data_IF_385058741740
#
_entry.id   IF_385058741740
#
_cell.length_a   1.000
_cell.length_b   1.000
_cell.length_c   1.000
_cell.angle_alpha   90.00
_cell.angle_beta   90.00
_cell.angle_gamma   90.00
#
_symmetry.space_group_name_H-M   'P 1'
#
loop_
_entity.id
_entity.type
_entity.pdbx_description
1 polymer ?
#
# COMPACT_ATOMS: atom_id res chain seq x y z
N UNK A 1 -18.23 -29.65 18.78
CA UNK A 1 -17.77 -30.29 17.71
C UNK A 1 -17.66 -28.57 16.72
N UNK A 2 -16.43 -29.01 16.41
CA UNK A 2 -16.15 -27.83 15.38
C UNK A 2 -16.78 -28.29 14.01
N UNK A 3 -17.64 -27.56 13.38
CA UNK A 3 -18.11 -27.51 12.35
C UNK A 3 -16.86 -26.58 11.29
N UNK A 4 -16.08 -27.75 10.73
CA UNK A 4 -14.95 -26.94 9.78
C UNK A 4 -15.78 -26.74 8.52
N UNK A 5 -15.49 -25.20 8.53
CA UNK A 5 -16.01 -24.12 7.56
C UNK A 5 -15.39 -24.15 6.33
N UNK A 6 -15.75 -25.01 5.05
CA UNK A 6 -14.83 -25.60 3.84
C UNK A 6 -14.08 -24.53 3.99
N UNK A 7 -13.08 -23.86 3.26
CA UNK A 7 -12.10 -23.04 2.91
C UNK A 7 -12.82 -22.66 1.40
N UNK A 8 -13.11 -21.48 1.09
CA UNK A 8 -13.75 -21.05 0.43
C UNK A 8 -13.70 -19.48 -0.02
N UNK A 9 -13.68 -19.08 -1.01
CA UNK A 9 -14.08 -17.59 -0.84
C UNK A 9 -14.95 -16.48 -0.06
N UNK A 10 -15.79 -17.25 0.14
CA UNK A 10 -17.26 -17.20 0.70
C UNK A 10 -16.69 -16.50 2.19
N UNK A 11 -15.65 -17.24 3.12
CA UNK A 11 -14.88 -17.11 4.22
C UNK A 11 -14.46 -15.30 3.98
N UNK A 12 -14.35 -14.74 3.30
CA UNK A 12 -14.04 -13.27 2.98
C UNK A 12 -15.10 -12.45 2.89
N UNK A 13 -16.64 -13.12 2.84
CA UNK A 13 -17.68 -12.26 2.49
C UNK A 13 -17.86 -11.10 3.45
N UNK A 14 -18.51 -10.43 3.59
CA UNK A 14 -19.02 -8.73 4.45
C UNK A 14 -20.19 -9.11 4.24
N UNK A 15 -21.04 -8.03 5.23
CA UNK A 15 -21.81 -7.06 5.08
C UNK A 15 -21.47 -5.66 5.06
N UNK A 16 -21.15 -5.18 4.13
CA UNK A 16 -20.55 -4.02 3.61
C UNK A 16 -21.26 -2.83 4.46
N UNK A 17 -22.17 -2.34 4.46
CA UNK A 17 -23.04 -1.74 5.57
C UNK A 17 -22.40 -1.66 6.95
N UNK A 18 -23.11 -2.82 7.57
CA UNK A 18 -22.43 -2.96 9.24
C UNK A 18 -20.87 -3.01 8.84
N UNK A 19 -20.00 -2.97 8.28
CA UNK A 19 -18.25 -3.05 8.34
C UNK A 19 -18.06 -1.10 8.12
N UNK A 20 -18.97 -1.16 7.28
CA UNK A 20 -18.84 0.92 7.03
C UNK A 20 -19.22 1.64 8.39
N UNK A 21 -20.15 1.10 9.12
CA UNK A 21 -20.97 1.81 10.63
C UNK A 21 -20.02 1.66 11.16
N UNK A 22 -19.42 0.42 11.22
CA UNK A 22 -18.61 0.10 12.41
C UNK A 22 -17.13 1.09 12.39
N UNK A 23 -16.66 1.28 11.12
CA UNK A 23 -15.52 2.06 10.62
C UNK A 23 -15.81 3.63 10.97
N UNK A 24 -16.56 3.62 10.42
CA UNK A 24 -17.21 5.34 10.68
C UNK A 24 -17.05 5.90 12.29
N UNK A 25 -17.88 4.97 12.74
CA UNK A 25 -18.04 5.62 14.76
C UNK A 25 -16.91 5.11 15.06
N UNK A 26 -15.58 3.73 14.62
CA UNK A 26 -14.36 4.16 15.02
C UNK A 26 -13.65 5.38 14.58
N UNK A 27 -13.76 5.80 13.37
CA UNK A 27 -13.13 7.42 13.12
C UNK A 27 -13.41 8.11 13.58
N UNK A 28 -14.90 8.43 14.36
CA UNK A 28 -15.46 9.31 15.43
C UNK A 28 -14.99 9.25 16.32
N UNK A 29 -14.77 7.94 17.37
CA UNK A 29 -13.79 7.90 18.22
C UNK A 29 -12.87 7.94 18.22
N UNK A 30 -12.15 7.28 17.72
CA UNK A 30 -10.35 7.49 18.06
C UNK A 30 -10.12 8.97 17.59
N UNK A 31 -10.53 9.67 16.61
CA UNK A 31 -10.46 11.52 16.03
C UNK A 31 -11.16 12.37 17.70
N UNK A 32 -12.01 11.52 18.29
CA UNK A 32 -12.87 12.81 19.22
C UNK A 32 -12.11 12.27 20.78
N UNK A 33 -12.10 11.47 20.95
CA UNK A 33 -11.38 11.00 22.30
C UNK A 33 -9.96 10.65 22.33
N UNK A 34 -9.49 10.18 21.55
CA UNK A 34 -8.43 9.52 21.62
C UNK A 34 -7.51 10.75 21.16
N UNK A 35 -7.11 11.05 20.00
CA UNK A 35 -6.45 11.76 19.43
C UNK A 35 -7.26 14.05 19.70
N UNK A 36 -8.31 13.82 19.99
CA UNK A 36 -8.71 14.80 19.81
C UNK A 36 -8.42 15.82 18.88
N UNK A 37 -8.42 15.76 17.63
CA UNK A 37 -8.21 16.62 16.07
C UNK A 37 -10.04 17.05 15.96
N UNK A 38 -9.53 18.11 14.86
CA UNK A 38 -11.05 18.64 14.69
C UNK A 38 -11.52 17.81 13.25
N UNK A 39 -10.50 17.14 12.42
CA UNK A 39 -11.04 16.53 10.95
C UNK A 39 -9.15 15.39 10.83
N UNK A 40 -9.32 15.59 9.14
CA UNK A 40 -8.46 14.75 8.86
C UNK A 40 -7.80 15.26 7.31
N UNK A 41 -6.61 14.68 7.29
CA UNK A 41 -5.87 14.68 5.95
C UNK A 41 -5.39 13.19 5.18
N UNK A 42 -5.26 13.18 4.16
CA UNK A 42 -5.37 11.88 3.86
C UNK A 42 -4.72 12.13 2.24
N UNK A 43 -3.51 11.69 1.69
CA UNK A 43 -3.79 11.09 0.34
C UNK A 43 -4.63 10.71 -0.82
N UNK A 44 -4.55 11.65 -1.87
CA UNK A 44 -5.31 10.75 -2.32
C UNK A 44 -4.33 10.26 -3.79
N UNK A 45 -4.37 9.25 -4.05
CA UNK A 45 -3.78 8.64 -5.10
C UNK A 45 -4.38 8.37 -6.23
N UNK A 46 -5.66 8.41 -6.38
CA UNK A 46 -6.25 7.81 -7.08
C UNK A 46 -6.93 5.95 -7.36
N UNK A 47 -6.69 5.83 -6.29
CA UNK A 47 -6.39 4.04 -6.14
C UNK A 47 -8.07 4.04 -5.20
N UNK A 48 -8.21 2.33 -4.76
CA UNK A 48 -9.55 2.10 -4.35
C UNK A 48 -9.09 2.28 -3.01
N UNK A 49 -7.99 2.43 -2.67
CA UNK A 49 -7.82 1.75 -0.66
C UNK A 49 -7.92 3.57 -0.38
N UNK A 50 -7.30 4.20 -1.04
CA UNK A 50 -7.75 5.90 -0.79
C UNK A 50 -8.73 6.19 -1.08
N UNK A 51 -9.65 5.99 -1.90
CA UNK A 51 -11.11 6.27 -2.35
C UNK A 51 -12.07 6.20 -1.15
N UNK A 52 -12.18 4.65 -0.55
CA UNK A 52 -12.55 4.01 0.14
C UNK A 52 -12.43 4.49 1.47
N UNK A 53 -11.04 4.83 1.97
CA UNK A 53 -10.68 5.51 3.59
C UNK A 53 -11.06 7.20 3.09
N UNK A 54 -11.11 8.02 2.34
CA UNK A 54 -12.07 9.02 1.59
C UNK A 54 -13.72 9.28 2.02
N UNK A 55 -14.15 8.18 1.16
CA UNK A 55 -15.64 8.40 1.67
C UNK A 55 -16.02 7.49 2.95
N UNK A 56 -15.23 6.69 3.83
CA UNK A 56 -15.58 6.24 4.99
C UNK A 56 -15.35 7.76 5.96
N UNK A 57 -14.23 8.62 5.94
CA UNK A 57 -14.39 9.90 6.35
C UNK A 57 -14.83 10.66 6.31
N UNK A 58 -15.87 10.69 4.88
CA UNK A 58 -16.38 12.27 4.56
C UNK A 58 -18.06 11.52 5.44
N UNK A 59 -18.49 10.20 5.35
CA UNK A 59 -19.28 9.58 6.12
C UNK A 59 -19.23 9.80 7.64
N UNK A 60 -18.25 9.54 7.82
CA UNK A 60 -18.39 9.91 9.54
C UNK A 60 -18.12 11.27 9.91
N UNK A 61 -17.29 12.05 9.29
CA UNK A 61 -17.20 13.70 9.76
C UNK A 61 -17.83 14.73 8.91
N UNK A 62 -18.20 14.47 7.93
CA UNK A 62 -18.28 15.57 6.96
C UNK A 62 -17.53 15.79 6.01
N UNK A 63 -17.72 16.22 4.98
CA UNK A 63 -17.05 16.80 3.96
C UNK A 63 -15.88 17.89 3.97
N UNK A 64 -16.49 18.51 5.10
CA UNK A 64 -16.06 20.06 5.47
C UNK A 64 -14.85 19.69 6.23
N UNK A 65 -14.54 18.77 7.08
CA UNK A 65 -13.30 17.85 8.23
C UNK A 65 -12.34 17.00 7.24
N UNK A 66 -12.78 16.58 6.20
CA UNK A 66 -11.59 16.17 5.29
C UNK A 66 -10.65 16.70 4.10
N UNK A 67 -9.16 16.72 4.47
CA UNK A 67 -8.82 17.26 3.60
C UNK A 67 -7.97 16.18 2.66
N UNK A 68 -8.08 16.29 1.41
CA UNK A 68 -7.73 15.52 0.28
C UNK A 68 -6.40 16.12 -0.21
N UNK A 69 -5.11 15.04 -0.34
CA UNK A 69 -3.75 15.82 -0.81
C UNK A 69 -3.07 14.77 -2.40
N UNK A 70 -3.46 16.02 -3.17
CA UNK A 70 -2.88 15.22 -4.67
C UNK A 70 -0.99 15.86 -4.53
N UNK A 71 -1.17 14.92 -4.41
CA UNK A 71 0.85 15.36 -4.22
C UNK A 71 1.84 13.71 -5.14
N UNK A 72 1.14 14.82 -6.22
CA UNK A 72 2.01 14.03 -7.73
C UNK A 72 3.88 14.18 -8.05
N UNK A 73 4.82 13.39 -8.53
CA UNK A 73 5.99 13.55 -8.25
C UNK A 73 6.54 13.26 -9.66
N UNK A 74 7.56 13.52 -10.72
CA UNK A 74 8.13 13.60 -12.10
C UNK A 74 7.99 12.51 -12.57
N UNK A 75 7.70 10.67 -11.84
CA UNK A 75 7.53 9.75 -12.57
C UNK A 75 5.77 9.50 -12.35
N UNK A 76 4.66 10.58 -11.74
CA UNK A 76 3.91 10.02 -11.71
C UNK A 76 2.84 10.35 -12.57
N UNK A 77 1.69 8.75 -13.03
CA UNK A 77 1.33 9.01 -14.52
C UNK A 77 0.31 10.02 -14.47
N UNK A 78 -0.47 10.70 -15.36
CA UNK A 78 -1.53 11.54 -15.57
C UNK A 78 -2.94 10.90 -15.00
N UNK A 79 -3.09 9.75 -15.48
CA UNK A 79 -4.42 9.01 -14.96
C UNK A 79 -4.54 9.25 -13.72
N UNK A 80 -3.55 8.91 -12.62
CA UNK A 80 -3.52 9.25 -11.33
C UNK A 80 -4.20 10.57 -10.53
N UNK A 81 -3.54 11.34 -11.39
CA UNK A 81 -4.15 12.53 -10.93
C UNK A 81 -5.90 12.47 -11.08
N UNK A 82 -6.26 12.32 -12.62
CA UNK A 82 -7.43 12.55 -12.79
C UNK A 82 -8.32 11.60 -11.91
N UNK A 83 -7.76 10.42 -12.07
CA UNK A 83 -8.65 9.85 -10.65
C UNK A 83 -8.74 10.53 -9.86
N UNK A 84 -7.79 10.65 -9.02
CA UNK A 84 -7.80 11.46 -7.96
C UNK A 84 -8.64 12.44 -8.02
N UNK A 85 -8.86 13.29 -8.46
CA UNK A 85 -9.55 14.61 -8.81
C UNK A 85 -10.64 13.99 -8.76
N UNK A 86 -11.48 12.99 -9.73
CA UNK A 86 -12.78 12.44 -9.45
C UNK A 86 -13.34 11.97 -8.29
N UNK A 87 -12.67 11.71 -7.52
CA UNK A 87 -12.84 10.97 -5.91
C UNK A 87 -12.93 12.36 -5.25
N UNK A 88 -12.18 13.35 -5.23
CA UNK A 88 -12.43 14.57 -4.58
C UNK A 88 -13.25 15.32 -4.71
N UNK A 89 -13.98 15.67 -5.84
CA UNK A 89 -15.05 16.07 -7.11
C UNK A 89 -16.30 15.04 -6.18
N UNK A 90 -16.44 13.73 -6.45
CA UNK A 90 -17.69 13.22 -6.08
C UNK A 90 -18.04 12.82 -3.97
N UNK A 91 -16.97 13.36 -3.67
CA UNK A 91 -16.97 13.54 -2.65
C UNK A 91 -17.63 14.50 -1.67
N UNK A 92 -17.35 15.63 -2.49
CA UNK A 92 -17.32 17.00 -2.48
C UNK A 92 -16.52 17.62 -1.29
N UNK A 93 -15.04 17.34 -1.03
CA UNK A 93 -13.96 17.25 -0.17
C UNK A 93 -13.10 18.53 -0.91
N UNK A 94 -12.49 19.54 0.52
CA UNK A 94 -11.22 19.77 -0.31
C UNK A 94 -10.19 19.79 -0.63
N UNK A 95 -9.17 19.62 -1.16
CA UNK A 95 -7.90 19.36 -1.94
C UNK A 95 -7.29 20.14 -2.51
N UNK A 96 -5.92 19.91 -2.19
CA UNK A 96 -4.89 20.85 -2.20
C UNK A 96 -3.86 19.71 -3.68
N UNK A 97 -3.14 20.76 -4.35
CA UNK A 97 -2.46 20.23 -5.11
C UNK A 97 -0.31 20.55 -4.39
N UNK A 98 0.25 19.56 -3.90
CA UNK A 98 1.54 19.59 -3.61
C UNK A 98 2.46 18.68 -4.81
N UNK A 99 2.95 19.20 -5.52
CA UNK A 99 4.07 18.76 -5.93
C UNK A 99 5.14 18.73 -5.46
N UNK A 100 5.67 17.15 -5.31
CA UNK A 100 6.97 16.56 -4.33
C UNK A 100 8.33 17.00 -5.38
N UNK A 101 8.13 17.08 -6.79
CA UNK A 101 9.23 16.44 -7.72
C UNK A 101 10.26 17.80 -6.99
N UNK A 102 10.10 18.85 -6.63
CA UNK A 102 11.67 19.84 -6.04
C UNK A 102 12.11 19.01 -5.27
N UNK A 103 11.63 18.74 -4.45
CA UNK A 103 11.95 18.30 -2.83
C UNK A 103 12.24 17.32 -3.56
N UNK A 104 11.88 16.32 -3.68
CA UNK A 104 12.84 14.61 -4.33
C UNK A 104 14.04 14.75 -5.35
N UNK A 105 13.97 16.15 -5.89
CA UNK A 105 15.35 16.63 -6.69
C UNK A 105 16.02 17.03 -5.64
N UNK A 106 15.92 18.47 -4.73
CA UNK A 106 16.42 18.67 -3.80
C UNK A 106 17.39 17.24 -2.80
N UNK A 107 16.72 16.49 -2.47
CA UNK A 107 17.24 15.18 -1.68
C UNK A 107 17.87 14.45 -2.70
N UNK A 108 17.97 14.34 -3.90
CA UNK A 108 18.47 13.58 -4.78
C UNK A 108 17.92 11.96 -4.69
N UNK A 109 16.72 11.80 -5.00
CA UNK A 109 15.69 10.84 -4.84
C UNK A 109 16.45 10.28 -6.50
N UNK A 110 15.97 10.64 -7.05
CA UNK A 110 15.88 10.34 -8.65
C UNK A 110 17.74 9.70 -9.05
N UNK A 111 18.41 10.64 -8.69
CA UNK A 111 20.13 10.70 -9.06
C UNK A 111 20.41 9.46 -7.98
N UNK A 112 20.07 8.92 -6.81
CA UNK A 112 20.73 7.87 -5.41
C UNK A 112 20.22 6.62 -6.35
N UNK A 113 18.68 6.68 -6.93
CA UNK A 113 18.66 5.40 -7.88
C UNK A 113 19.02 5.20 -8.80
N UNK A 114 19.00 5.89 -9.70
CA UNK A 114 19.86 5.73 -11.40
C UNK A 114 21.72 5.69 -10.60
N UNK A 115 21.96 5.76 -9.64
CA UNK A 115 23.53 5.96 -9.66
C UNK A 115 23.58 3.97 -9.47
N UNK A 116 23.02 3.55 -8.08
CA UNK A 116 22.04 2.32 -7.53
C UNK A 116 22.00 1.24 -8.88
N UNK A 117 21.23 1.62 -10.34
CA UNK A 117 20.50 0.53 -11.31
C UNK A 117 22.47 0.76 -12.16
N UNK A 118 23.28 1.82 -12.28
CA UNK A 118 24.51 1.90 -12.98
C UNK A 118 25.24 1.08 -12.20
N UNK A 119 25.20 0.54 -11.46
CA UNK A 119 26.13 -0.72 -10.29
C UNK A 119 25.52 -1.90 -11.42
N UNK A 120 24.43 -2.17 -11.31
CA UNK A 120 24.50 -3.42 -12.74
C UNK A 120 23.75 -3.04 -13.88
N UNK A 121 23.98 -2.21 -14.33
CA UNK A 121 23.84 -1.66 -15.75
C UNK A 121 24.04 -0.45 -16.05
N UNK A 122 25.53 -0.38 -16.54
CA UNK A 122 26.26 0.95 -16.49
C UNK A 122 25.78 1.82 -17.62
N UNK A 123 25.27 1.28 -18.45
CA UNK A 123 24.79 2.26 -19.92
C UNK A 123 23.22 2.39 -19.28
N UNK A 124 22.70 2.36 -17.92
CA UNK A 124 21.42 3.42 -17.76
C UNK A 124 21.82 4.56 -17.63
N UNK A 125 20.86 5.03 -18.20
CA UNK A 125 20.44 6.89 -18.42
C UNK A 125 19.19 7.31 -17.65
N UNK A 126 19.52 8.69 -16.91
CA UNK A 126 18.10 9.21 -16.36
C UNK A 126 16.80 9.56 -17.48
N UNK A 127 16.94 9.42 -18.94
CA UNK A 127 15.71 9.25 -19.55
C UNK A 127 15.37 8.28 -19.93
N UNK A 128 15.98 7.03 -19.17
CA UNK A 128 15.10 5.36 -19.31
C UNK A 128 14.37 5.37 -18.52
N UNK A 129 13.33 4.54 -18.50
CA UNK A 129 12.11 4.19 -17.36
C UNK A 129 12.99 2.66 -16.84
N UNK A 130 12.12 2.72 -15.75
CA UNK A 130 12.77 1.19 -14.82
C UNK A 130 11.41 1.11 -13.87
N UNK A 131 11.61 -0.67 -13.72
CA UNK A 131 10.71 -0.76 -12.77
C UNK A 131 11.72 -1.86 -12.01
N UNK A 132 11.59 -2.38 -10.57
CA UNK A 132 12.15 -3.35 -10.18
C UNK A 132 11.00 -4.77 -10.12
N UNK A 133 11.52 -5.91 -10.37
CA UNK A 133 10.59 -7.42 -10.41
C UNK A 133 11.05 -8.47 -9.67
N UNK A 134 9.85 -8.86 -9.41
CA UNK A 134 9.99 -10.43 -8.64
C UNK A 134 10.77 -11.45 -9.33
N UNK A 135 11.28 -12.23 -9.00
CA UNK A 135 11.28 -13.46 -9.84
C UNK A 135 9.63 -14.11 -9.99
N UNK A 136 9.50 -15.05 -10.83
CA UNK A 136 8.82 -15.89 -10.86
C UNK A 136 8.05 -17.15 -9.05
N UNK A 137 7.83 -16.87 -8.08
CA UNK A 137 7.98 -17.80 -7.17
C UNK A 137 6.59 -18.47 -7.59
N UNK A 138 6.15 -18.77 -8.36
CA UNK A 138 5.24 -20.43 -8.24
C UNK A 138 6.23 -21.32 -8.78
N UNK A 139 7.48 -20.92 -9.90
CA UNK A 139 7.70 -22.26 -10.41
C UNK A 139 9.09 -22.22 -10.31
N UNK A 140 9.82 -21.28 -9.49
CA UNK A 140 11.50 -21.24 -9.02
C UNK A 140 11.96 -22.02 -8.11
N UNK A 141 12.89 -23.24 -8.30
CA UNK A 141 13.28 -23.82 -7.00
C UNK A 141 14.19 -23.26 -5.75
N UNK A 142 14.65 -21.78 -6.66
CA UNK A 142 15.64 -21.28 -5.59
C UNK A 142 14.96 -19.76 -5.49
N UNK A 143 16.17 -19.14 -4.45
CA UNK A 143 16.03 -18.09 -3.72
C UNK A 143 15.49 -17.23 -4.73
N UNK A 144 14.70 -16.12 -4.75
CA UNK A 144 14.17 -15.08 -5.75
C UNK A 144 15.24 -13.99 -5.50
N UNK A 145 16.04 -13.54 -7.31
CA UNK A 145 16.27 -12.41 -6.99
C UNK A 145 15.84 -11.54 -7.91
N UNK A 146 15.55 -10.44 -7.02
CA UNK A 146 15.17 -9.10 -7.86
C UNK A 146 15.98 -8.56 -8.99
N UNK A 147 15.02 -8.42 -10.20
CA UNK A 147 15.70 -7.77 -11.26
C UNK A 147 15.15 -6.38 -11.49
N UNK A 148 16.02 -5.63 -11.88
CA UNK A 148 15.56 -4.83 -12.75
C UNK A 148 15.29 -4.42 -14.22
N UNK A 149 14.37 -4.20 -14.68
CA UNK A 149 13.88 -3.85 -15.86
C UNK A 149 13.95 -2.47 -16.53
N UNK A 150 14.76 -1.91 -17.36
CA UNK A 150 15.13 -0.51 -18.09
C UNK A 150 14.48 -0.70 -19.48
N UNK A 151 13.82 0.46 -19.66
CA UNK A 151 13.49 0.80 -20.91
C UNK A 151 14.16 1.98 -21.45
N UNK A 152 14.54 1.93 -22.80
CA UNK A 152 15.15 2.72 -23.52
C UNK A 152 14.88 3.36 -24.14
N UNK A 153 14.64 5.02 -24.58
CA UNK A 153 14.01 5.94 -25.64
C UNK A 153 13.29 5.58 -26.49
N UNK A 154 14.49 4.14 -27.30
CA UNK A 154 13.88 3.17 -28.47
C UNK A 154 12.51 2.70 -28.16
N UNK A 155 12.37 2.57 -26.73
CA UNK A 155 11.34 1.20 -26.20
C UNK A 155 12.28 -0.57 -26.07
N UNK A 156 13.18 -0.27 -26.33
CA UNK A 156 14.22 -1.60 -25.79
C UNK A 156 13.67 -2.14 -24.44
N UNK A 157 14.08 -3.08 -24.32
CA UNK A 157 13.77 -3.46 -22.68
C UNK A 157 14.69 -4.74 -22.69
N UNK A 158 15.76 -4.07 -21.54
CA UNK A 158 16.96 -4.53 -20.61
C UNK A 158 16.31 -5.10 -19.34
N UNK A 159 16.99 -6.85 -18.89
CA UNK A 159 16.54 -6.91 -17.58
C UNK A 159 18.60 -7.12 -16.98
N UNK A 160 18.71 -6.90 -15.78
CA UNK A 160 19.57 -7.22 -15.02
C UNK A 160 19.11 -7.25 -13.55
N UNK A 161 20.07 -9.01 -13.12
CA UNK A 161 19.97 -9.17 -11.89
C UNK A 161 20.37 -8.09 -10.91
N UNK A 162 19.94 -7.52 -9.95
CA UNK A 162 20.54 -6.79 -9.18
C UNK A 162 20.78 -7.63 -7.85
N UNK A 163 22.18 -7.02 -7.66
CA UNK A 163 22.97 -6.84 -6.27
C UNK A 163 22.28 -6.83 -4.76
N UNK A 164 22.36 -7.09 -4.13
CA UNK A 164 21.81 -6.73 -2.67
C UNK A 164 22.38 -5.28 -2.30
N UNK A 165 23.34 -4.81 -2.56
CA UNK A 165 23.55 -3.60 -2.60
C UNK A 165 22.87 -2.70 -3.13
N UNK A 166 22.55 -2.96 -4.86
CA UNK A 166 22.02 -2.52 -5.76
C UNK A 166 20.09 -1.96 -5.58
N UNK A 167 20.08 -3.31 -5.27
CA UNK A 167 18.23 -3.61 -4.42
C UNK A 167 18.52 -2.45 -3.50
N UNK A 168 19.01 -2.57 -2.34
CA UNK A 168 18.58 -1.61 -1.28
C UNK A 168 18.87 -0.38 -1.37
N UNK A 169 20.09 0.09 -2.53
CA UNK A 169 20.04 1.36 -2.82
C UNK A 169 19.33 1.93 -3.78
N UNK A 170 18.39 1.30 -4.76
CA UNK A 170 17.15 2.13 -5.62
C UNK A 170 15.78 1.71 -4.26
N UNK A 171 15.69 0.94 -3.43
CA UNK A 171 14.71 0.96 -2.45
C UNK A 171 14.55 2.19 -1.37
N UNK A 172 15.76 2.26 -0.78
CA UNK A 172 16.37 3.50 0.07
C UNK A 172 16.31 4.92 -0.62
N UNK A 173 16.15 4.77 -2.03
CA UNK A 173 15.91 6.42 -3.07
C UNK A 173 14.69 6.54 -3.11
N UNK A 174 14.07 5.37 -3.78
CA UNK A 174 12.54 5.27 -3.81
C UNK A 174 11.70 5.49 -2.30
N UNK A 175 11.90 4.88 -0.96
CA UNK A 175 11.68 5.52 0.27
C UNK A 175 11.12 6.98 0.37
N UNK A 176 12.05 7.93 -0.20
CA UNK A 176 11.93 9.11 -0.21
C UNK A 176 10.55 9.64 -0.87
N UNK A 177 10.49 9.33 -1.68
CA UNK A 177 8.59 9.31 -2.44
C UNK A 177 7.41 9.99 -0.85
N UNK A 178 7.61 8.26 -0.47
CA UNK A 178 6.60 7.91 0.75
C UNK A 178 6.60 9.11 1.88
N UNK A 179 8.10 8.80 2.19
CA UNK A 179 8.38 10.07 3.16
C UNK A 179 7.92 11.55 3.17
N UNK A 180 8.40 12.18 1.85
CA UNK A 180 8.11 13.19 1.80
C UNK A 180 6.50 13.20 1.39
N UNK A 181 5.81 12.83 0.96
CA UNK A 181 4.19 12.75 0.58
C UNK A 181 3.84 12.65 2.20
N UNK A 182 4.13 12.04 3.05
CA UNK A 182 3.74 11.79 4.73
C UNK A 182 4.02 13.16 5.15
N UNK A 183 5.22 13.71 5.37
CA UNK A 183 6.11 15.08 5.58
C UNK A 183 4.91 16.03 5.61
N UNK A 184 4.17 16.26 3.91
CA UNK A 184 3.45 16.93 3.67
C UNK A 184 1.96 17.08 4.45
N UNK A 185 1.99 15.72 4.75
CA UNK A 185 0.23 15.16 5.17
C UNK A 185 0.32 15.76 6.65
N UNK A 186 1.44 15.43 7.58
CA UNK A 186 1.30 16.14 8.39
C UNK A 186 1.96 17.71 8.90
N UNK A 187 2.65 18.56 7.47
CA UNK A 187 2.16 19.93 7.50
C UNK A 187 0.79 20.68 7.50
N UNK A 188 0.41 19.31 6.48
CA UNK A 188 -1.11 20.06 6.94
C UNK A 188 -2.17 19.62 7.89
N UNK A 189 -1.75 18.75 8.83
CA UNK A 189 -2.50 18.08 9.92
C UNK A 189 -2.22 18.93 10.87
N UNK A 190 -1.13 19.28 10.95
CA UNK A 190 -0.74 20.29 11.97
C UNK A 190 -1.15 21.61 11.91
N UNK A 191 -1.28 22.52 10.53
CA UNK A 191 -1.81 23.60 10.50
C UNK A 191 -3.52 23.61 10.94
N UNK A 192 -4.06 23.01 10.85
CA UNK A 192 -5.53 22.45 11.08
C UNK A 192 -5.62 21.95 11.77
N UNK A 193 -5.12 21.32 12.91
CA UNK A 193 -5.01 20.56 14.06
C UNK A 193 -5.84 19.44 13.65
N UNK A 194 -5.69 19.05 12.41
CA UNK A 194 -6.01 17.28 12.02
C UNK A 194 -5.60 16.10 12.43
N UNK A 195 -6.07 14.89 12.05
CA UNK A 195 -5.15 13.90 12.23
C UNK A 195 -4.62 13.12 10.89
N UNK A 196 -3.44 12.86 10.87
CA UNK A 196 -3.30 11.85 9.38
C UNK A 196 -3.39 10.67 9.44
N UNK A 197 -4.57 10.33 8.09
CA UNK A 197 -5.32 8.89 7.82
C UNK A 197 -4.06 7.95 6.87
N UNK A 198 -3.96 6.89 7.30
CA UNK A 198 -2.86 5.84 6.16
C UNK A 198 -4.26 4.97 5.70
N UNK A 199 -3.69 4.45 4.40
CA UNK A 199 -5.03 4.06 3.44
C UNK A 199 -4.32 2.19 3.33
N UNK A 200 -3.53 1.34 3.88
CA UNK A 200 -3.03 0.68 3.51
C UNK A 200 -4.35 -0.65 4.23
N UNK A 201 -4.67 -1.41 3.17
CA UNK A 201 -5.38 -2.52 3.73
C UNK A 201 -4.46 -3.83 4.27
N UNK A 202 -5.26 -5.21 4.11
CA UNK A 202 -4.44 -6.01 5.39
C UNK A 202 -3.48 -6.46 4.78
N UNK A 203 -3.56 -7.03 3.43
CA UNK A 203 -2.42 -6.92 2.85
C UNK A 203 -1.25 -6.56 2.96
N UNK A 204 -1.39 -5.65 2.81
CA UNK A 204 -0.16 -4.06 2.51
C UNK A 204 0.59 -4.11 3.87
N UNK A 205 0.02 -3.98 4.85
CA UNK A 205 -0.24 -3.74 6.50
C UNK A 205 0.45 -5.33 6.91
N UNK A 206 -0.35 -6.17 6.67
CA UNK A 206 0.67 -7.29 7.27
C UNK A 206 1.47 -7.94 6.74
N UNK A 207 1.56 -7.60 5.66
CA UNK A 207 2.84 -8.57 4.78
C UNK A 207 4.17 -7.28 5.15
N UNK A 208 4.15 -5.76 5.78
CA UNK A 208 4.66 -4.77 5.35
C UNK A 208 5.05 -4.09 3.99
N UNK A 209 4.28 -4.32 2.81
CA UNK A 209 4.32 -3.21 2.09
C UNK A 209 3.72 -2.05 2.26
N UNK A 210 4.67 -1.10 2.89
CA UNK A 210 4.75 0.51 3.33
C UNK A 210 6.56 0.71 3.43
N UNK A 211 6.32 1.89 3.50
CA UNK A 211 7.29 2.54 4.19
C UNK A 211 7.86 3.29 5.32
N UNK A 212 8.63 2.99 6.45
CA UNK A 212 8.56 3.37 7.39
C UNK A 212 8.30 4.91 7.63
N UNK A 213 8.04 5.40 8.56
CA UNK A 213 7.73 6.56 8.17
C UNK A 213 7.44 7.50 6.95
N UNK A 214 7.19 6.84 6.13
CA UNK A 214 6.25 7.30 4.84
C UNK A 214 5.17 6.81 4.74
N UNK A 215 3.86 5.99 3.93
CA UNK A 215 2.56 5.75 4.28
C UNK A 215 2.42 5.09 5.59
N UNK A 216 3.78 4.24 6.00
CA UNK A 216 3.38 3.32 7.52
C UNK A 216 3.34 4.25 8.33
N UNK A 217 3.12 5.79 8.30
CA UNK A 217 2.75 6.57 9.56
C UNK A 217 1.59 6.70 8.78
N UNK A 218 0.92 7.15 10.46
CA UNK A 218 -0.41 7.83 10.14
C UNK A 218 -0.90 7.59 11.45
N UNK A 219 -2.04 8.67 12.07
CA UNK A 219 -2.68 8.50 13.10
C UNK A 219 -3.85 7.41 13.11
N UNK A 220 -4.76 7.08 12.20
CA UNK A 220 -5.60 6.35 12.01
C UNK A 220 -5.33 5.05 10.73
N UNK A 221 -5.84 3.81 11.00
CA UNK A 221 -5.46 3.54 9.42
C UNK A 221 -6.75 2.58 9.44
N UNK A 222 -7.88 2.87 8.81
CA UNK A 222 -9.22 2.66 8.61
C UNK A 222 -9.34 1.20 8.46
N UNK A 223 -9.00 0.93 7.62
CA UNK A 223 -9.02 0.00 6.22
C UNK A 223 -7.89 -1.44 6.64
N UNK A 224 -7.02 -1.43 7.46
CA UNK A 224 -5.82 -2.09 7.65
C UNK A 224 -6.17 -3.40 8.34
N UNK A 225 -7.68 -3.58 8.88
CA UNK A 225 -7.70 -4.75 8.86
C UNK A 225 -8.83 -5.77 8.00
N UNK A 226 -8.86 -5.56 7.03
CA UNK A 226 -9.77 -5.42 5.44
C UNK A 226 -8.82 -6.17 4.48
N UNK A 227 -9.23 -7.39 3.88
CA UNK A 227 -8.45 -7.89 2.85
C UNK A 227 -9.07 -7.09 1.71
N UNK A 228 -7.81 -7.09 0.30
CA UNK A 228 -8.22 -6.23 -0.58
C UNK A 228 -9.90 -6.45 -1.61
N UNK A 229 -9.94 -7.65 -1.28
CA UNK A 229 -11.43 -8.23 -1.71
C UNK A 229 -12.66 -7.63 -1.14
N UNK A 230 -12.53 -7.72 0.00
CA UNK A 230 -13.18 -6.66 1.02
C UNK A 230 -13.68 -5.58 0.83
N UNK A 231 -11.76 -4.34 0.83
CA UNK A 231 -12.08 -3.00 0.02
C UNK A 231 -12.67 -2.97 -1.07
N UNK A 232 -12.74 -3.89 -2.63
CA UNK A 232 -13.57 -3.29 -3.42
C UNK A 232 -14.91 -3.94 -3.31
N UNK A 233 -15.65 -4.66 -2.31
CA UNK A 233 -16.90 -4.63 -1.91
C UNK A 233 -17.62 -3.32 -1.03
N UNK A 234 -16.80 -3.10 -0.45
CA UNK A 234 -17.05 -1.30 0.49
C UNK A 234 -17.20 -0.35 -0.89
N UNK A 235 -16.03 -0.14 -1.34
CA UNK A 235 -15.77 0.23 -2.83
C UNK A 235 -17.52 0.52 -3.83
N UNK A 236 -17.84 -0.81 -3.87
CA UNK A 236 -19.05 -0.69 -4.29
C UNK A 236 -20.09 -0.67 -3.64
N UNK A 237 -20.32 -0.78 -2.44
CA UNK A 237 -20.80 -0.23 -0.79
C UNK A 237 -20.89 1.60 -0.91
N UNK A 238 -20.01 2.18 -1.38
CA UNK A 238 -19.75 3.63 -1.12
C UNK A 238 -20.01 4.08 -1.99
N UNK A 239 -20.10 3.64 -3.32
CA UNK A 239 -20.41 4.25 -5.18
C UNK A 239 -19.34 4.83 -5.16
N UNK A 240 -18.02 4.47 -5.22
CA UNK A 240 -16.95 4.73 -5.39
C UNK A 240 -16.61 5.04 -6.98
N UNK A 241 -16.22 5.94 -8.07
CA UNK A 241 -16.55 6.01 -9.37
C UNK A 241 -16.04 4.51 -9.87
N UNK A 242 -16.72 3.95 -10.68
CA UNK A 242 -16.95 2.83 -11.74
C UNK A 242 -15.16 2.46 -12.16
N UNK A 243 -14.78 4.25 -12.75
CA UNK A 243 -13.36 3.76 -13.27
C UNK A 243 -12.23 3.80 -11.83
N UNK A 244 -12.17 3.95 -11.08
CA UNK A 244 -11.68 3.43 -9.56
C UNK A 244 -11.69 2.66 -9.46
N UNK A 245 -13.15 1.81 -9.48
CA UNK A 245 -13.42 0.50 -8.87
C UNK A 245 -12.55 -0.74 -10.32
N UNK A 246 -12.45 -0.32 -11.36
CA UNK A 246 -11.72 -1.33 -12.49
C UNK A 246 -10.75 -0.65 -12.86
N UNK A 247 -10.05 -0.16 -12.21
CA UNK A 247 -8.56 -0.09 -12.63
C UNK A 247 -7.55 -0.95 -11.68
N UNK A 248 -6.88 -1.49 -12.67
CA UNK A 248 -5.85 -2.39 -11.36
C UNK A 248 -4.90 -1.44 -10.60
N UNK A 249 -4.45 -2.32 -9.20
CA UNK A 249 -3.65 -1.38 -8.46
C UNK A 249 -2.69 -1.23 -8.73
N UNK A 250 -2.03 0.01 -9.32
CA UNK A 250 -0.47 -0.07 -9.42
C UNK A 250 0.13 0.53 -8.57
N UNK A 251 1.42 0.24 -8.42
CA UNK A 251 2.83 0.63 -7.43
C UNK A 251 2.90 2.27 -7.59
N UNK A 252 2.54 2.71 -8.89
CA UNK A 252 2.86 4.10 -8.80
C UNK A 252 4.23 4.59 -8.12
N UNK A 253 5.23 4.07 -8.32
CA UNK A 253 6.72 3.62 -7.05
C UNK A 253 7.58 3.93 -8.49
N UNK A 254 7.53 3.73 -9.51
CA UNK A 254 8.57 3.38 -10.33
C UNK A 254 8.00 4.06 -11.95
N UNK A 255 8.97 4.12 -12.65
CA UNK A 255 8.53 5.10 -14.23
C UNK A 255 7.99 4.31 -15.38
N UNK A 256 8.10 2.82 -15.13
CA UNK A 256 7.83 1.94 -15.80
C UNK A 256 6.32 1.25 -15.33
N UNK A 257 5.38 0.90 -15.95
CA UNK A 257 4.04 0.31 -15.22
C UNK A 257 3.82 -0.77 -14.89
N UNK A 258 3.73 -0.70 -13.54
CA UNK A 258 4.01 -2.14 -12.52
C UNK A 258 2.69 -2.15 -11.80
N UNK A 259 1.84 -3.63 -11.79
CA UNK A 259 1.04 -3.72 -10.66
C UNK A 259 1.41 -4.17 -9.35
N UNK A 260 0.72 -3.98 -8.50
CA UNK A 260 1.13 -4.14 -6.97
C UNK A 260 1.49 -5.97 -7.20
N UNK A 261 0.87 -6.83 -7.94
CA UNK A 261 0.76 -8.24 -7.86
C UNK A 261 2.40 -8.61 -8.35
N UNK A 262 2.54 -7.85 -9.70
CA UNK A 262 3.91 -8.49 -9.99
C UNK A 262 4.66 -8.06 -9.34
N UNK A 263 4.78 -6.24 -8.41
CA UNK A 263 6.06 -5.92 -8.05
C UNK A 263 5.97 -7.03 -6.26
N UNK A 264 5.07 -7.21 -5.91
CA UNK A 264 5.08 -7.43 -4.20
C UNK A 264 4.46 -8.96 -3.70
N UNK A 265 3.62 -9.05 -4.40
CA UNK A 265 2.15 -9.99 -3.89
C UNK A 265 2.16 -11.57 -4.37
N UNK A 266 2.93 -11.81 -5.89
CA UNK A 266 3.16 -12.64 -6.58
C UNK A 266 1.86 -13.41 -7.13
N UNK A 267 0.63 -12.88 -6.69
CA UNK A 267 -0.30 -13.80 -6.85
C UNK A 267 -1.64 -12.70 -7.09
N UNK A 268 -2.73 -13.30 -7.92
CA UNK A 268 -3.78 -12.29 -7.76
C UNK A 268 -4.67 -11.90 -6.45
N UNK A 269 -5.58 -10.82 -6.57
CA UNK A 269 -5.46 -10.59 -4.40
C UNK A 269 -6.53 -11.27 -4.41
N UNK A 270 -7.68 -11.81 -4.93
CA UNK A 270 -8.40 -13.00 -4.50
C UNK A 270 -8.04 -14.32 -4.30
N UNK A 271 -6.58 -14.96 -4.59
CA UNK A 271 -6.04 -15.74 -4.52
C UNK A 271 -5.16 -15.55 -3.18
N UNK A 272 -4.20 -14.33 -3.10
CA UNK A 272 -3.53 -13.99 -1.84
C UNK A 272 -3.82 -13.58 -0.88
N UNK A 273 -5.37 -13.20 -0.98
CA UNK A 273 -6.68 -12.83 0.32
C UNK A 273 -6.70 -14.47 0.75
N UNK A 274 -7.35 -14.87 0.56
CA UNK A 274 -7.63 -16.34 0.86
C UNK A 274 -6.59 -17.24 1.00
N UNK A 275 -5.26 -17.26 0.55
CA UNK A 275 -3.61 -17.68 1.04
C UNK A 275 -3.82 -17.21 2.70
N UNK A 276 -3.56 -15.78 2.89
CA UNK A 276 -3.13 -15.16 3.70
C UNK A 276 -4.18 -15.11 4.81
N UNK A 277 -5.66 -15.23 4.61
CA UNK A 277 -6.86 -16.05 5.58
C UNK A 277 -6.66 -17.24 5.85
N UNK A 278 -6.48 -18.19 5.09
CA UNK A 278 -6.07 -19.68 5.34
C UNK A 278 -4.88 -19.98 6.37
N UNK A 279 -4.07 -19.07 5.70
CA UNK A 279 -2.32 -19.13 6.60
C UNK A 279 -2.80 -18.88 8.40
N UNK A 280 -3.68 -17.42 8.18
CA UNK A 280 -4.10 -16.83 9.52
C UNK A 280 -5.03 -17.82 10.59
N UNK A 281 -5.91 -18.45 9.80
CA UNK A 281 -6.65 -19.42 10.44
C UNK A 281 -6.30 -20.71 10.78
N UNK A 282 -4.75 -21.29 10.31
CA UNK A 282 -4.43 -22.39 10.45
C UNK A 282 -4.48 -23.71 9.68
N UNK A 283 -5.56 -23.29 8.35
CA UNK A 283 -5.77 -24.51 7.48
C UNK A 283 -4.40 -24.73 7.09
N UNK A 284 -4.73 -26.27 6.47
CA UNK A 284 -3.30 -26.61 6.00
C UNK A 284 -3.47 -26.17 4.14
N UNK A 285 -2.19 -25.91 3.89
CA UNK A 285 -1.54 -25.88 2.75
C UNK A 285 -2.63 -25.92 1.68
N UNK A 286 -2.22 -27.77 1.77
CA UNK A 286 -3.47 -28.66 0.53
C UNK A 286 -4.84 -27.70 0.66
N UNK A 287 -5.58 -27.33 1.66
CA UNK A 287 -6.96 -27.13 1.39
C UNK A 287 -6.78 -25.72 1.00
N UNK A 288 -5.81 -24.62 1.19
CA UNK A 288 -5.57 -23.35 0.56
C UNK A 288 -5.58 -23.39 -1.19
N UNK A 289 -4.55 -24.40 -1.55
CA UNK A 289 -4.50 -24.82 -2.65
C UNK A 289 -5.78 -25.38 -3.02
N UNK A 290 -6.40 -26.39 -2.64
CA UNK A 290 -7.95 -26.75 -3.51
C UNK A 290 -9.08 -25.22 -3.89
N UNK A 291 -9.00 -24.37 -2.55
CA UNK A 291 -9.31 -22.98 -2.81
C UNK A 291 -9.43 -22.13 -3.69
N UNK A 292 -7.79 -22.33 -3.58
CA UNK A 292 -6.98 -20.86 -4.65
C UNK A 292 -6.89 -21.42 -6.28
N UNK A 293 -7.71 -23.12 -6.33
CA UNK A 293 -6.59 -23.83 -7.56
C UNK A 293 -5.04 -23.89 -7.47
N UNK A 294 -4.71 -23.20 -6.68
CA UNK A 294 -3.34 -23.74 -6.39
C UNK A 294 -2.76 -25.16 -6.34
N UNK A 295 -1.28 -25.82 -6.76
CA UNK A 295 -1.23 -26.79 -5.87
C UNK A 295 -0.93 -27.23 -4.34
N UNK A 296 -0.94 -28.18 -4.13
CA UNK A 296 -0.39 -28.05 -2.53
C UNK A 296 0.81 -27.24 -2.13
N UNK A 297 1.76 -27.54 -3.31
CA UNK A 297 3.52 -27.69 -3.20
C UNK A 297 3.28 -25.95 -3.31
N UNK A 298 2.33 -25.41 -3.85
CA UNK A 298 2.77 -24.01 -4.41
C UNK A 298 2.03 -23.03 -3.49
N UNK A 299 0.95 -23.36 -2.23
CA UNK A 299 0.35 -23.16 -1.40
C UNK A 299 1.19 -22.97 -0.60
N UNK A 300 2.06 -23.92 0.18
CA UNK A 300 3.04 -24.13 0.89
C UNK A 300 4.32 -22.79 0.62
N UNK A 301 4.37 -22.47 -0.77
CA UNK A 301 5.48 -21.85 -0.96
C UNK A 301 4.91 -20.24 -0.41
N UNK A 302 3.59 -19.95 -0.87
CA UNK A 302 2.99 -18.82 -0.68
C UNK A 302 2.83 -18.23 0.78
N UNK A 303 2.62 -19.72 1.57
CA UNK A 303 2.94 -19.09 3.07
C UNK A 303 4.25 -19.48 3.67
N UNK A 304 5.54 -20.12 2.94
CA UNK A 304 6.32 -19.38 3.56
C UNK A 304 7.04 -17.96 2.92
N UNK A 305 6.27 -17.71 1.92
CA UNK A 305 6.59 -15.77 1.69
C UNK A 305 5.97 -15.06 2.35
N UNK A 306 4.37 -15.18 2.74
CA UNK A 306 4.07 -14.41 3.82
C UNK A 306 4.71 -14.57 5.34
N UNK A 307 5.42 -15.15 5.78
CA UNK A 307 5.36 -15.93 6.69
C UNK A 307 7.32 -14.55 6.51
N UNK A 308 7.98 -15.46 5.76
CA UNK A 308 9.24 -14.61 5.59
C UNK A 308 9.21 -13.17 5.63
N UNK A 309 7.76 -12.35 4.63
CA UNK A 309 7.74 -11.08 4.71
C UNK A 309 7.40 -10.36 6.07
N UNK A 310 6.34 -11.21 6.97
CA UNK A 310 6.10 -10.86 8.28
C UNK A 310 7.37 -10.97 9.13
N UNK A 311 8.23 -11.79 8.80
CA UNK A 311 9.65 -11.85 9.68
C UNK A 311 10.22 -11.00 8.94
N UNK A 312 10.72 -10.10 8.52
CA UNK A 312 11.84 -9.53 7.70
C UNK A 312 10.86 -7.79 8.27
N UNK A 313 9.41 -7.43 7.66
CA UNK A 313 9.11 -6.37 8.05
C UNK A 313 8.63 -5.85 9.38
N UNK A 314 8.93 -7.28 10.21
CA UNK A 314 8.53 -6.79 12.07
C UNK A 314 8.93 -5.30 12.45
N UNK A 315 10.20 -5.01 12.36
CA UNK A 315 10.57 -3.69 12.63
C UNK A 315 10.37 -2.87 12.07
N UNK A 316 9.06 -2.48 11.21
CA UNK A 316 8.39 -1.48 10.46
C UNK A 316 7.09 -1.49 11.17
N UNK A 317 6.54 -2.09 12.32
CA UNK A 317 5.59 -2.34 12.68
C UNK A 317 6.04 -1.87 14.62
N UNK A 318 7.04 -1.73 14.69
CA UNK A 318 8.30 -1.12 16.15
C UNK A 318 7.80 0.16 15.81
N UNK A 319 7.27 0.61 17.54
CA UNK A 319 7.62 1.37 17.97
C UNK A 319 8.90 2.13 18.73
N UNK A 320 9.36 3.41 18.75
CA UNK A 320 10.98 3.46 19.56
C UNK A 320 11.12 2.60 20.23
N UNK A 321 12.08 1.45 20.60
CA UNK A 321 12.47 1.46 21.60
C UNK A 321 12.97 1.66 22.38
N UNK A 322 12.40 2.07 23.44
CA UNK A 322 12.83 2.75 24.65
C UNK A 322 13.97 1.99 25.46
N UNK A 323 15.26 2.40 26.36
CA UNK A 323 15.91 1.76 27.42
C UNK A 323 15.16 2.01 28.44
N UNK A 324 14.40 2.75 28.65
CA UNK A 324 13.84 2.72 30.06
C UNK A 324 12.22 2.90 29.88
N UNK A 325 11.25 2.52 30.16
CA UNK A 325 9.86 2.88 30.13
C UNK A 325 10.09 4.21 31.01
N UNK A 326 9.33 6.00 30.31
CA UNK A 326 8.88 6.50 30.41
C UNK A 326 7.45 6.90 30.67
N UNK A 327 6.47 6.20 30.75
CA UNK A 327 5.15 6.22 30.68
C UNK A 327 4.74 4.97 31.70
N UNK A 328 4.64 5.15 33.08
CA UNK A 328 3.12 4.63 34.00
C UNK A 328 2.57 3.91 33.35
N UNK A 329 2.24 2.50 33.21
CA UNK A 329 1.17 2.12 32.60
C UNK A 329 -0.08 2.49 33.81
N UNK A 330 -0.65 2.93 32.79
CA UNK A 330 -2.39 3.06 33.68
C UNK A 330 -2.93 1.74 34.32
N UNK A 331 -2.81 2.00 36.01
CA UNK A 331 -3.02 1.07 36.73
C UNK A 331 -4.77 1.18 36.35
#
# INVERSE_FOLDING_TARGET
MNTHTKLSSEVLGIDAAKVAERIESSILDCLHHQLKRKGVVLGLSGGIDSSVVAALCVRALGAERVLGLFMPEAESSSDTMHLARLVAESLGIDSMLEDITPILRAAGCYRRRDDAIRKVLPAYQESHKCKIVLPNFLDAPAYPFYSVVVQSSDGVQTRARLTAEAFLGIVAASNFKQRTRKMIEYYHADRLNYAVVGTPNRLEYEQGFFVKNGDGAADLKPIAHLYKTQVYRLAEYLNIPREIRQRQPTTDTYSLDQSQEEFYFALPYDKMDLCLYARNQGFPAIEAGAATGLTAEQAERIYRLIDSKRNATRYLHMNPVLVESVFRAAS
#
